data_IF_280727426702
#
_entry.id   IF_280727426702
#
_cell.length_a   1.000
_cell.length_b   1.000
_cell.length_c   1.000
_cell.angle_alpha   90.00
_cell.angle_beta   90.00
_cell.angle_gamma   90.00
#
_symmetry.space_group_name_H-M   'P 1'
#
loop_
_entity.id
_entity.type
_entity.pdbx_description
1 polymer ?
#
# COMPACT_ATOMS: atom_id res chain seq x y z
N UNK A 1 -0.01 50.63 44.04
CA UNK A 1 1.15 50.14 45.04
C UNK A 1 2.07 49.81 44.09
N UNK A 2 3.06 51.06 43.86
CA UNK A 2 4.26 51.16 44.18
C UNK A 2 5.09 50.30 44.11
N UNK A 3 6.03 50.22 43.35
CA UNK A 3 7.30 50.81 43.05
C UNK A 3 8.41 50.30 43.98
N UNK A 4 9.80 49.78 43.67
CA UNK A 4 10.78 50.03 44.34
C UNK A 4 11.97 49.78 43.24
N UNK A 5 12.20 50.37 42.50
CA UNK A 5 13.68 50.76 41.31
C UNK A 5 14.72 50.54 42.39
N UNK A 6 15.68 50.27 42.22
CA UNK A 6 17.14 50.47 43.29
C UNK A 6 18.20 50.52 41.99
N UNK A 7 18.73 51.72 41.84
CA UNK A 7 19.92 52.35 40.51
C UNK A 7 21.31 51.96 41.37
N UNK A 8 22.17 51.26 40.61
CA UNK A 8 23.45 51.73 40.34
C UNK A 8 24.97 51.34 41.26
N UNK A 9 25.70 50.86 40.70
CA UNK A 9 27.21 51.63 40.83
C UNK A 9 27.98 51.04 40.01
N UNK A 10 28.79 51.70 38.52
CA UNK A 10 29.42 50.93 37.82
C UNK A 10 30.95 51.50 39.21
N UNK A 11 31.78 50.27 38.72
CA UNK A 11 33.19 50.40 38.89
C UNK A 11 33.96 49.91 37.47
N UNK A 12 34.73 50.81 37.61
CA UNK A 12 36.20 50.26 36.32
C UNK A 12 37.16 49.73 36.77
N UNK A 13 37.34 48.72 36.22
CA UNK A 13 38.97 48.11 36.22
C UNK A 13 39.28 47.38 34.90
N UNK A 14 40.50 47.99 34.53
CA UNK A 14 41.06 48.00 33.23
C UNK A 14 41.60 45.90 32.58
N UNK A 15 41.79 45.67 31.75
CA UNK A 15 41.42 44.54 31.27
C UNK A 15 43.47 43.72 31.03
N UNK A 16 43.03 42.72 31.98
CA UNK A 16 44.49 41.82 31.94
C UNK A 16 44.29 40.54 30.43
N UNK A 17 45.07 41.02 29.19
CA UNK A 17 45.34 40.32 28.55
C UNK A 17 45.03 38.53 28.90
N UNK A 18 44.46 38.36 28.22
CA UNK A 18 44.55 36.36 28.26
C UNK A 18 44.53 35.98 27.26
N UNK A 19 45.41 35.20 26.92
CA UNK A 19 45.78 34.31 25.99
C UNK A 19 45.00 32.94 25.74
N UNK A 20 44.79 33.31 24.10
CA UNK A 20 43.63 32.72 23.32
C UNK A 20 44.07 30.67 23.42
N UNK A 21 43.37 30.15 24.19
CA UNK A 21 43.08 28.63 24.17
C UNK A 21 42.32 28.41 22.59
N UNK A 22 43.11 27.27 21.98
CA UNK A 22 42.44 27.02 20.46
C UNK A 22 41.33 26.22 21.29
N UNK A 23 39.74 26.19 20.14
CA UNK A 23 38.79 25.86 20.07
C UNK A 23 38.87 24.15 20.78
N UNK A 24 38.64 23.89 21.54
CA UNK A 24 38.65 22.53 21.57
C UNK A 24 37.05 21.91 20.66
N UNK A 25 37.81 20.59 19.97
CA UNK A 25 36.92 19.99 19.31
C UNK A 25 35.58 19.41 20.09
N UNK A 26 34.21 19.59 19.67
CA UNK A 26 33.15 19.00 20.23
C UNK A 26 33.13 17.20 20.63
N UNK A 27 32.63 16.89 21.29
CA UNK A 27 32.91 15.60 21.70
C UNK A 27 31.89 14.51 20.60
N UNK A 28 32.79 13.79 19.99
CA UNK A 28 32.40 13.02 19.10
C UNK A 28 30.97 12.55 19.40
N UNK A 29 29.88 12.47 18.79
CA UNK A 29 28.48 11.70 19.05
C UNK A 29 28.75 9.64 18.83
N UNK A 30 28.36 9.03 19.55
CA UNK A 30 29.19 8.13 19.57
C UNK A 30 27.84 7.23 18.16
N UNK A 31 28.59 7.17 17.07
CA UNK A 31 27.91 6.66 16.24
C UNK A 31 27.53 5.01 16.32
N UNK A 32 25.94 5.32 16.31
CA UNK A 32 25.13 4.28 16.28
C UNK A 32 25.57 2.82 15.27
N UNK A 33 26.43 1.77 16.23
CA UNK A 33 27.34 0.95 15.84
C UNK A 33 26.43 0.21 14.52
N UNK A 34 27.29 0.38 13.35
CA UNK A 34 26.28 -0.13 12.24
C UNK A 34 26.38 -1.51 12.67
N UNK A 35 25.21 -2.60 12.42
CA UNK A 35 24.79 -3.64 12.14
C UNK A 35 26.07 -4.51 11.71
N UNK A 36 27.08 -5.37 11.87
CA UNK A 36 28.14 -5.98 11.39
C UNK A 36 27.68 -6.22 9.84
N UNK A 37 28.67 -6.19 9.18
CA UNK A 37 27.82 -6.54 7.51
C UNK A 37 28.01 -8.14 7.22
N UNK A 38 26.90 -8.74 7.67
CA UNK A 38 26.91 -10.49 7.46
C UNK A 38 26.70 -11.04 6.20
N UNK A 39 27.62 -10.34 4.79
CA UNK A 39 27.65 -10.59 3.63
C UNK A 39 28.95 -11.05 3.09
N UNK A 40 29.98 -11.31 4.17
CA UNK A 40 31.42 -11.93 4.11
C UNK A 40 31.28 -13.37 4.04
N UNK A 41 30.64 -14.36 4.65
CA UNK A 41 30.17 -15.58 4.27
C UNK A 41 30.07 -16.43 3.32
N UNK A 42 31.07 -16.08 2.34
CA UNK A 42 30.85 -16.59 0.98
C UNK A 42 31.26 -18.14 1.17
N UNK A 43 30.36 -19.24 1.41
CA UNK A 43 30.15 -20.41 1.49
C UNK A 43 30.20 -20.58 0.03
N UNK A 44 31.45 -21.90 -0.84
CA UNK A 44 31.10 -22.04 -1.76
C UNK A 44 29.45 -23.23 -1.88
N UNK A 45 29.13 -22.67 -2.03
CA UNK A 45 26.96 -22.68 -2.46
C UNK A 45 27.64 -23.91 -4.23
N UNK A 46 27.26 -25.31 -4.15
CA UNK A 46 26.39 -25.37 -5.31
C UNK A 46 25.38 -24.98 -5.58
N UNK A 47 25.36 -25.12 -7.20
CA UNK A 47 24.04 -23.90 -7.77
C UNK A 47 22.85 -23.96 -7.43
N UNK A 48 22.30 -23.08 -6.52
CA UNK A 48 20.86 -23.98 -6.45
C UNK A 48 20.15 -23.85 -7.33
N UNK A 49 18.92 -24.92 -7.15
CA UNK A 49 18.32 -25.36 -8.27
C UNK A 49 17.21 -24.29 -8.56
N UNK A 50 17.16 -23.75 -10.14
CA UNK A 50 16.33 -23.10 -10.99
C UNK A 50 14.71 -23.79 -10.69
N UNK A 51 14.24 -22.74 -10.39
CA UNK A 51 12.85 -22.45 -10.60
C UNK A 51 12.15 -22.09 -11.28
N UNK A 52 11.12 -22.53 -11.91
CA UNK A 52 10.54 -21.70 -13.24
C UNK A 52 9.66 -20.96 -12.92
N UNK A 53 9.11 -20.24 -12.93
CA UNK A 53 8.64 -18.76 -12.22
C UNK A 53 6.76 -18.78 -13.16
N UNK A 54 6.94 -19.63 -14.23
CA UNK A 54 5.89 -19.62 -15.02
C UNK A 54 4.85 -20.29 -14.36
N UNK A 55 5.00 -21.55 -13.38
CA UNK A 55 3.71 -21.82 -12.45
C UNK A 55 3.58 -21.30 -11.05
N UNK A 56 4.67 -20.59 -11.17
CA UNK A 56 4.16 -19.95 -9.35
C UNK A 56 3.03 -19.29 -9.74
N UNK A 57 2.38 -19.23 -7.87
CA UNK A 57 1.02 -18.63 -7.78
C UNK A 57 0.86 -16.92 -8.07
N UNK A 58 0.27 -16.63 -9.01
CA UNK A 58 0.42 -14.91 -8.80
C UNK A 58 -0.54 -14.39 -7.88
N UNK A 59 -0.03 -12.92 -7.11
CA UNK A 59 -1.22 -12.51 -6.47
C UNK A 59 -1.09 -11.38 -7.03
N UNK A 60 -2.25 -10.60 -6.55
CA UNK A 60 -2.53 -8.97 -6.99
C UNK A 60 -2.90 -8.07 -5.64
N UNK A 61 -1.70 -7.50 -5.05
CA UNK A 61 -1.84 -6.38 -4.21
C UNK A 61 -2.21 -5.05 -4.03
N UNK A 62 -3.13 -4.48 -4.30
CA UNK A 62 -3.45 -3.38 -4.20
C UNK A 62 -3.64 -2.47 -2.76
N UNK A 63 -3.13 -1.43 -2.78
CA UNK A 63 -2.90 -0.21 -1.62
C UNK A 63 -3.94 0.66 -1.75
N UNK A 64 -4.37 1.14 -0.32
CA UNK A 64 -5.86 2.40 0.09
C UNK A 64 -5.16 3.30 -0.72
N UNK A 65 -5.93 4.33 -1.55
CA UNK A 65 -5.78 5.71 -2.22
C UNK A 65 -6.69 6.50 -2.71
N UNK A 66 -7.97 6.39 -2.54
CA UNK A 66 -9.07 6.93 -3.09
C UNK A 66 -9.15 7.07 -4.93
N UNK A 67 -9.14 8.35 -5.08
CA UNK A 67 -8.89 8.63 -6.83
C UNK A 67 -7.77 8.02 -7.43
N UNK A 68 -7.14 8.00 -6.65
CA UNK A 68 -5.32 7.41 -7.08
C UNK A 68 -5.69 6.00 -7.39
N UNK A 69 -7.03 5.38 -6.78
CA UNK A 69 -7.44 3.74 -7.55
C UNK A 69 -7.54 3.37 -8.73
N UNK A 70 -7.55 4.82 -10.10
CA UNK A 70 -8.11 4.50 -11.65
C UNK A 70 -6.50 3.81 -11.97
N UNK A 71 -4.74 4.18 -11.50
CA UNK A 71 -3.90 3.75 -11.27
C UNK A 71 -4.14 2.04 -11.83
N UNK A 72 -4.21 1.37 -10.15
CA UNK A 72 -4.33 0.21 -10.48
C UNK A 72 -5.25 -0.25 -11.05
N UNK A 73 -6.36 -0.08 -11.52
CA UNK A 73 -7.70 -0.41 -12.92
C UNK A 73 -6.40 -0.75 -14.38
N UNK A 74 -5.96 0.68 -14.13
CA UNK A 74 -4.87 0.82 -15.82
C UNK A 74 -4.15 0.08 -15.90
N UNK A 75 -3.17 -0.63 -14.35
CA UNK A 75 -2.28 -1.68 -14.26
C UNK A 75 -3.06 -3.03 -14.30
N UNK A 76 -4.20 -3.32 -13.92
CA UNK A 76 -4.86 -4.51 -14.40
C UNK A 76 -5.64 -4.53 -15.72
N UNK A 77 -5.90 -3.79 -16.21
CA UNK A 77 -6.29 -3.20 -17.46
C UNK A 77 -4.83 -3.75 -18.68
N UNK A 78 -3.37 -3.37 -18.10
CA UNK A 78 -2.72 -3.93 -19.45
C UNK A 78 -2.06 -5.04 -18.60
N UNK A 79 -2.40 -5.73 -17.58
CA UNK A 79 -1.89 -7.32 -17.34
C UNK A 79 -3.08 -8.03 -17.99
N UNK A 80 -4.18 -7.81 -18.12
CA UNK A 80 -5.24 -8.66 -18.96
C UNK A 80 -4.95 -8.66 -20.37
N UNK A 81 -4.11 -8.03 -21.16
CA UNK A 81 -3.82 -7.58 -22.68
C UNK A 81 -2.78 -8.96 -22.81
N UNK A 82 -2.15 -9.71 -21.71
CA UNK A 82 -1.15 -10.33 -22.10
C UNK A 82 -1.79 -12.35 -22.00
N UNK A 83 -0.73 -13.12 -22.59
CA UNK A 83 -1.31 -14.76 -22.68
C UNK A 83 -1.08 -15.50 -21.47
N UNK A 84 -1.04 -14.43 -20.30
CA UNK A 84 -0.98 -15.09 -18.67
C UNK A 84 -1.93 -15.45 -17.89
N UNK A 85 -2.12 -16.63 -16.96
CA UNK A 85 -2.80 -16.95 -15.93
C UNK A 85 -3.59 -15.75 -15.36
N UNK A 86 -4.60 -15.11 -14.93
CA UNK A 86 -4.92 -14.02 -14.33
C UNK A 86 -4.26 -14.77 -12.53
N UNK A 87 -3.92 -13.37 -11.83
CA UNK A 87 -3.85 -13.53 -10.42
C UNK A 87 -5.12 -14.29 -9.41
N UNK A 88 -4.78 -15.50 -8.79
CA UNK A 88 -5.49 -16.41 -8.23
C UNK A 88 -5.71 -15.81 -7.07
N UNK A 89 -4.90 -14.98 -6.51
CA UNK A 89 -5.04 -14.14 -5.48
C UNK A 89 -4.70 -12.50 -5.57
N UNK A 90 -6.40 -11.55 -4.70
CA UNK A 90 -6.39 -10.43 -5.23
C UNK A 90 -6.78 -9.92 -3.52
N UNK A 91 -5.71 -9.38 -3.00
CA UNK A 91 -6.29 -8.58 -1.68
C UNK A 91 -6.06 -6.90 -2.00
N UNK A 92 -7.04 -6.29 -1.19
CA UNK A 92 -6.53 -4.89 -0.99
C UNK A 92 -7.37 -4.29 -0.22
N UNK A 93 -6.81 -3.39 0.02
CA UNK A 93 -7.41 -1.79 0.86
C UNK A 93 -8.27 -1.02 0.47
N UNK A 94 -9.33 -0.39 1.17
CA UNK A 94 -9.30 0.90 0.78
C UNK A 94 -10.42 0.91 -0.72
N UNK A 95 -9.72 1.60 -1.32
CA UNK A 95 -10.59 1.56 -3.15
C UNK A 95 -9.40 0.64 -3.20
N UNK A 96 -8.34 -0.08 -3.16
CA UNK A 96 -7.85 -1.11 -3.45
C UNK A 96 -8.69 -2.46 -3.80
N UNK A 97 -9.46 -2.49 -2.14
CA UNK A 97 -10.67 -3.51 -2.54
C UNK A 97 -11.81 -3.90 -3.07
N UNK A 98 -12.04 -2.20 -3.22
CA UNK A 98 -13.25 -2.11 -4.50
C UNK A 98 -12.70 -2.53 -5.53
N UNK A 99 -11.65 -2.23 -6.24
CA UNK A 99 -10.68 -2.99 -7.18
C UNK A 99 -10.43 -4.52 -7.25
N UNK A 100 -10.10 -4.88 -6.38
CA UNK A 100 -10.32 -5.87 -5.99
C UNK A 100 -11.23 -6.82 -6.32
N UNK A 101 -12.77 -6.42 -5.66
CA UNK A 101 -13.85 -7.01 -5.93
C UNK A 101 -14.15 -7.27 -7.10
N UNK A 102 -14.53 -5.91 -8.22
CA UNK A 102 -14.62 -5.74 -8.73
C UNK A 102 -13.80 -6.71 -10.43
N UNK A 103 -12.63 -7.14 -9.85
CA UNK A 103 -11.72 -7.65 -10.53
C UNK A 103 -12.36 -9.44 -10.27
N UNK A 104 -12.18 -9.96 -9.05
CA UNK A 104 -12.38 -10.96 -8.33
C UNK A 104 -13.99 -11.68 -8.51
N UNK A 105 -15.16 -10.41 -8.58
CA UNK A 105 -16.68 -10.69 -8.76
C UNK A 105 -16.92 -10.55 -10.34
N UNK A 106 -16.01 -10.62 -11.55
CA UNK A 106 -16.23 -10.77 -12.77
C UNK A 106 -15.69 -12.03 -13.46
N UNK A 107 -16.18 -12.37 -14.57
CA UNK A 107 -15.45 -13.55 -15.62
C UNK A 107 -14.43 -12.40 -16.36
N UNK A 108 -13.42 -13.38 -16.42
CA UNK A 108 -12.37 -12.48 -16.88
C UNK A 108 -12.22 -11.37 -18.10
N UNK A 109 -13.23 -12.17 -19.02
CA UNK A 109 -13.62 -11.21 -20.22
C UNK A 109 -14.29 -9.92 -20.00
N UNK A 110 -14.47 -9.85 -18.37
CA UNK A 110 -16.08 -8.90 -18.30
C UNK A 110 -15.21 -7.78 -17.13
N UNK A 111 -14.15 -7.78 -16.65
CA UNK A 111 -13.00 -7.16 -15.76
C UNK A 111 -12.43 -6.09 -15.97
N UNK A 112 -11.88 -5.56 -16.78
CA UNK A 112 -11.74 -4.26 -17.57
C UNK A 112 -13.17 -3.62 -17.63
N UNK A 113 -14.05 -4.21 -18.33
CA UNK A 113 -14.99 -2.72 -18.34
C UNK A 113 -15.73 -2.55 -17.11
N UNK A 114 -15.74 -3.76 -15.96
CA UNK A 114 -16.33 -3.23 -15.07
C UNK A 114 -15.53 -2.26 -13.94
N UNK A 115 -14.06 -2.46 -14.59
CA UNK A 115 -13.91 -1.48 -13.62
C UNK A 115 -13.35 0.29 -14.23
N UNK A 116 -13.98 0.00 -15.82
CA UNK A 116 -14.21 1.43 -16.58
C UNK A 116 -15.38 1.94 -16.11
N UNK A 117 -16.50 0.91 -15.87
CA UNK A 117 -17.98 1.43 -15.59
C UNK A 117 -17.74 1.88 -14.31
N UNK A 118 -17.08 1.70 -13.10
CA UNK A 118 -16.68 2.13 -12.00
C UNK A 118 -16.04 3.75 -11.96
N UNK A 119 -14.85 3.24 -13.04
CA UNK A 119 -14.43 4.67 -12.95
C UNK A 119 -14.73 6.02 -13.26
N UNK A 120 -15.76 5.63 -14.57
CA UNK A 120 -16.46 6.01 -15.18
C UNK A 120 -17.51 6.87 -14.32
N UNK A 121 -18.40 6.04 -13.75
CA UNK A 121 -19.36 6.90 -12.61
C UNK A 121 -18.79 7.49 -11.93
N UNK A 122 -17.79 7.35 -10.68
CA UNK A 122 -17.19 8.01 -9.83
C UNK A 122 -16.95 9.53 -10.00
N UNK A 123 -15.77 9.52 -11.62
CA UNK A 123 -15.95 10.47 -12.15
C UNK A 123 -16.72 11.11 -13.26
N UNK A 124 -17.95 11.21 -12.84
CA UNK A 124 -19.12 11.72 -13.73
C UNK A 124 -19.81 13.22 -13.09
N UNK A 125 -19.41 13.62 -11.92
CA UNK A 125 -19.74 14.62 -11.22
C UNK A 125 -19.45 15.77 -12.10
N UNK A 126 -20.91 16.73 -12.48
CA UNK A 126 -20.60 18.13 -13.25
C UNK A 126 -19.73 18.99 -12.79
N UNK A 127 -20.07 18.85 -11.61
CA UNK A 127 -19.11 19.75 -10.60
C UNK A 127 -17.42 19.46 -10.25
N UNK A 128 -16.84 18.43 -10.93
CA UNK A 128 -15.49 17.95 -11.11
C UNK A 128 -15.14 18.50 -12.71
N UNK A 129 -16.24 18.54 -13.29
CA UNK A 129 -15.72 18.97 -15.15
C UNK A 129 -15.27 20.65 -15.23
N UNK A 130 -13.98 21.00 -14.79
CA UNK A 130 -14.07 22.15 -14.92
C UNK A 130 -13.44 22.78 -15.90
N UNK A 131 -13.74 23.66 -16.86
CA UNK A 131 -13.49 24.16 -17.89
C UNK A 131 -11.84 24.63 -18.00
N UNK A 132 -11.06 24.41 -19.14
CA UNK A 132 -9.67 24.67 -18.87
C UNK A 132 -9.36 26.36 -18.76
N UNK A 133 -10.31 27.54 -18.73
CA UNK A 133 -10.08 28.54 -18.97
C UNK A 133 -10.38 29.01 -17.55
N UNK A 134 -10.27 28.30 -16.09
CA UNK A 134 -10.88 28.56 -15.24
C UNK A 134 -9.58 28.35 -14.22
N UNK A 135 -8.49 28.84 -14.81
CA UNK A 135 -7.36 28.94 -14.48
C UNK A 135 -5.88 27.49 -14.37
N UNK A 136 -4.86 27.16 -13.76
CA UNK A 136 -4.12 26.21 -13.79
C UNK A 136 -4.41 25.24 -13.21
N UNK A 137 -3.69 23.98 -13.55
CA UNK A 137 -3.95 22.80 -13.24
C UNK A 137 -4.43 22.56 -11.79
N UNK A 138 -3.92 22.88 -10.77
CA UNK A 138 -3.55 22.93 -9.57
C UNK A 138 -4.45 23.31 -9.50
N UNK A 139 -5.48 24.36 -9.77
CA UNK A 139 -6.45 25.34 -9.38
C UNK A 139 -7.84 24.15 -9.34
N UNK A 140 -7.78 23.96 -10.55
CA UNK A 140 -8.73 23.06 -10.84
C UNK A 140 -8.63 22.13 -10.02
N UNK A 141 -7.63 21.06 -9.96
CA UNK A 141 -8.04 19.89 -9.06
C UNK A 141 -7.88 20.35 -7.49
N UNK A 142 -7.86 21.32 -6.83
CA UNK A 142 -8.42 21.71 -5.43
C UNK A 142 -9.69 22.39 -5.96
N UNK A 143 -10.12 22.96 -7.00
CA UNK A 143 -11.83 23.31 -7.24
C UNK A 143 -12.75 21.89 -7.03
N UNK A 144 -12.36 20.58 -8.21
CA UNK A 144 -12.76 19.49 -7.98
C UNK A 144 -12.28 18.68 -6.75
N UNK A 145 -11.28 18.60 -6.23
CA UNK A 145 -11.40 17.95 -4.73
C UNK A 145 -12.78 18.99 -3.54
N UNK A 146 -12.35 19.77 -3.70
CA UNK A 146 -13.42 20.78 -2.66
C UNK A 146 -14.88 20.11 -3.04
N UNK A 147 -15.19 20.50 -4.63
CA UNK A 147 -16.46 19.76 -5.12
C UNK A 147 -16.86 18.52 -4.79
N UNK A 148 -15.83 17.56 -4.25
CA UNK A 148 -16.07 16.25 -4.02
C UNK A 148 -16.66 16.25 -2.89
N UNK A 149 -15.91 17.15 -1.93
CA UNK A 149 -16.14 17.05 -0.28
C UNK A 149 -17.74 17.90 -0.08
N UNK A 150 -17.79 18.73 -1.05
CA UNK A 150 -19.01 19.83 -0.82
C UNK A 150 -20.24 18.94 -1.32
N UNK A 151 -20.05 17.91 -2.90
CA UNK A 151 -21.29 17.58 -3.63
C UNK A 151 -21.79 16.20 -3.77
N UNK A 152 -20.05 15.56 -2.76
CA UNK A 152 -20.17 14.43 -2.96
C UNK A 152 -19.77 13.26 -4.49
N UNK A 153 -19.75 12.11 -4.69
CA UNK A 153 -19.35 11.28 -5.72
C UNK A 153 -20.69 10.71 -5.67
N UNK A 154 -20.26 10.57 -7.26
CA UNK A 154 -21.67 9.94 -7.80
C UNK A 154 -21.39 8.30 -7.57
N UNK A 155 -22.51 7.38 -7.31
CA UNK A 155 -22.68 5.75 -7.15
C UNK A 155 -21.57 5.99 -6.20
N UNK A 156 -20.76 6.70 -5.32
CA UNK A 156 -19.90 6.19 -4.07
C UNK A 156 -20.31 6.87 -2.32
N UNK A 157 -20.46 8.13 -2.73
CA UNK A 157 -20.30 9.07 -1.32
C UNK A 157 -21.39 10.46 -1.31
N UNK A 158 -22.37 10.51 -0.65
CA UNK A 158 -23.32 12.02 -0.15
C UNK A 158 -23.02 12.71 1.07
N UNK A 159 -23.29 14.17 0.92
CA UNK A 159 -22.83 14.51 2.23
C UNK A 159 -23.74 14.19 3.08
N UNK A 160 -23.80 14.09 4.31
CA UNK A 160 -25.05 13.82 4.89
C UNK A 160 -25.34 14.85 4.98
N UNK A 161 -26.83 15.14 4.95
CA UNK A 161 -28.27 16.61 5.05
C UNK A 161 -29.29 16.35 6.51
N UNK A 162 -28.29 15.97 7.70
CA UNK A 162 -29.15 15.53 8.44
C UNK A 162 -29.69 17.34 9.52
N UNK A 163 -30.58 17.43 9.35
CA UNK A 163 -31.09 18.87 9.72
C UNK A 163 -30.97 18.92 11.37
N UNK A 164 -30.81 17.43 12.02
CA UNK A 164 -30.54 17.08 13.31
C UNK A 164 -29.70 17.87 13.79
N UNK A 165 -28.52 17.97 12.95
CA UNK A 165 -26.79 18.70 13.23
C UNK A 165 -26.82 20.13 13.32
N UNK A 166 -27.83 20.45 12.75
CA UNK A 166 -28.04 22.17 12.41
C UNK A 166 -29.29 22.72 13.68
N UNK A 167 -29.95 21.49 13.99
CA UNK A 167 -31.36 21.72 14.71
C UNK A 167 -30.57 21.48 16.30
N UNK A 168 -29.34 21.20 16.80
CA UNK A 168 -28.77 20.68 17.97
C UNK A 168 -29.47 19.44 19.22
N UNK A 169 -30.05 18.24 17.81
CA UNK A 169 -30.54 17.52 18.27
C UNK A 169 -29.43 16.12 19.12
N UNK A 170 -29.81 15.54 19.40
CA UNK A 170 -28.46 14.35 20.35
C UNK A 170 -28.46 13.10 19.51
N UNK A 171 -28.77 12.94 18.18
CA UNK A 171 -28.06 11.65 17.53
C UNK A 171 -26.84 11.74 17.32
N UNK A 172 -26.53 10.67 17.62
CA UNK A 172 -24.69 10.88 17.44
C UNK A 172 -24.30 10.15 16.01
N UNK A 173 -23.86 12.02 15.61
CA UNK A 173 -23.01 11.26 13.92
C UNK A 173 -21.83 11.14 13.83
N UNK A 174 -21.48 10.30 13.70
CA UNK A 174 -20.36 9.11 13.42
C UNK A 174 -19.27 9.43 12.06
N UNK A 175 -20.09 10.71 11.23
CA UNK A 175 -19.71 10.14 10.01
C UNK A 175 -19.83 12.14 8.95
N UNK A 176 -19.33 12.32 8.63
CA UNK A 176 -20.10 13.45 7.45
C UNK A 176 -20.44 13.06 5.95
N UNK A 177 -20.14 11.79 5.75
CA UNK A 177 -20.81 11.68 4.34
C UNK A 177 -21.54 10.41 4.57
N UNK A 178 -22.49 9.66 3.46
CA UNK A 178 -23.70 8.87 3.64
C UNK A 178 -22.79 7.97 2.43
N UNK A 179 -22.90 6.53 2.79
CA UNK A 179 -21.82 5.16 1.51
C UNK A 179 -23.19 4.76 0.92
N UNK A 180 -24.37 4.94 1.17
CA UNK A 180 -25.54 4.05 0.86
C UNK A 180 -25.54 3.76 -0.86
N UNK A 181 -24.97 5.00 -1.25
CA UNK A 181 -24.59 4.84 -2.85
C UNK A 181 -23.69 3.65 -3.38
N UNK A 182 -22.66 3.35 -2.64
CA UNK A 182 -21.66 2.41 -2.69
C UNK A 182 -22.39 0.86 -2.93
N UNK A 183 -23.12 0.85 -1.57
CA UNK A 183 -23.59 0.03 -1.86
C UNK A 183 -24.15 -1.00 -2.97
N UNK A 184 -24.99 0.32 -3.33
CA UNK A 184 -25.94 -0.29 -4.67
C UNK A 184 -25.15 -0.38 -6.49
N UNK A 185 -24.23 0.43 -6.12
CA UNK A 185 -22.92 0.74 -7.26
C UNK A 185 -21.97 -1.13 -7.49
N UNK A 186 -21.80 -1.46 -5.87
CA UNK A 186 -21.18 -2.59 -5.88
C UNK A 186 -22.06 -3.80 -6.33
N UNK A 187 -22.98 -3.77 -5.65
CA UNK A 187 -23.91 -4.61 -6.17
C UNK A 187 -24.56 -4.80 -7.36
N UNK A 188 -24.88 -3.87 -8.22
CA UNK A 188 -24.71 -3.56 -9.72
C UNK A 188 -23.76 -4.09 -10.60
N UNK A 189 -22.41 -3.71 -9.86
CA UNK A 189 -20.92 -3.96 -10.45
C UNK A 189 -20.59 -5.50 -10.84
N UNK A 190 -20.73 -6.16 -9.57
CA UNK A 190 -19.84 -7.57 -8.67
C UNK A 190 -20.73 -8.39 -8.56
N UNK A 191 -20.37 -9.66 -9.17
CA UNK A 191 -21.70 -10.73 -8.74
C UNK A 191 -20.65 -11.27 -7.37
N UNK A 192 -21.24 -11.55 -6.55
CA UNK A 192 -20.79 -11.68 -5.05
C UNK A 192 -20.84 -13.13 -4.80
N UNK A 193 -21.70 -13.85 -5.81
CA UNK A 193 -21.91 -15.38 -6.04
C UNK A 193 -20.86 -15.84 -6.60
N UNK A 194 -19.93 -15.24 -7.51
CA UNK A 194 -18.97 -15.75 -8.16
C UNK A 194 -17.52 -15.74 -7.01
N UNK A 195 -17.83 -14.74 -6.65
CA UNK A 195 -16.36 -13.93 -5.41
C UNK A 195 -16.57 -15.54 -4.40
N UNK A 196 -17.60 -15.94 -4.33
CA UNK A 196 -18.08 -16.64 -2.74
C UNK A 196 -17.71 -18.16 -3.44
N UNK A 197 -17.70 -18.64 -4.75
CA UNK A 197 -17.55 -19.77 -5.58
C UNK A 197 -15.64 -20.17 -5.57
N UNK A 198 -15.06 -19.01 -4.50
CA UNK A 198 -13.55 -19.21 -4.57
C UNK A 198 -12.36 -19.24 -5.61
N UNK A 199 -12.96 -18.93 -7.10
CA UNK A 199 -12.43 -19.47 -8.20
C UNK A 199 -11.28 -18.20 -8.41
N UNK A 200 -11.29 -17.36 -7.59
CA UNK A 200 -10.32 -16.32 -7.48
C UNK A 200 -10.18 -16.38 -5.59
N UNK A 201 -9.13 -15.89 -5.36
CA UNK A 201 -9.53 -16.09 -3.66
C UNK A 201 -9.00 -14.75 -3.29
N UNK A 202 -10.29 -13.74 -3.00
CA UNK A 202 -10.32 -12.54 -2.87
C UNK A 202 -10.28 -12.15 -0.51
N UNK A 203 -9.18 -11.06 -0.93
CA UNK A 203 -8.84 -10.65 0.75
C UNK A 203 -9.26 -9.34 0.56
N UNK A 204 -9.99 -8.51 1.99
CA UNK A 204 -10.58 -7.16 2.15
C UNK A 204 -9.84 -6.55 3.46
N UNK A 205 -9.40 -6.07 3.82
CA UNK A 205 -8.96 -5.41 5.18
C UNK A 205 -9.42 -4.57 5.67
N UNK A 206 -9.62 -4.78 6.87
CA UNK A 206 -10.55 -3.81 7.47
C UNK A 206 -9.45 -3.27 8.80
N UNK A 207 -10.48 -2.51 10.11
CA UNK A 207 -9.96 -2.24 10.40
C UNK A 207 -11.45 -2.52 12.03
N UNK A 208 -10.95 -3.69 12.92
CA UNK A 208 -12.28 -3.80 13.70
C UNK A 208 -11.55 -2.28 14.96
N UNK A 209 -13.24 -1.83 15.20
CA UNK A 209 -12.84 -0.27 15.92
C UNK A 209 -12.78 -0.51 17.36
N UNK A 210 -13.51 -1.71 17.68
CA UNK A 210 -13.43 -2.04 19.38
C UNK A 210 -12.05 -2.64 19.56
N UNK A 211 -11.34 -2.84 19.12
CA UNK A 211 -9.74 -4.27 19.93
C UNK A 211 -8.82 -2.86 18.51
N UNK A 212 -9.32 -1.99 17.54
CA UNK A 212 -8.12 -1.61 16.79
C UNK A 212 -7.04 -2.67 15.76
N UNK A 213 -7.73 -3.43 15.88
CA UNK A 213 -6.55 -4.77 15.04
C UNK A 213 -7.00 -5.11 13.73
N UNK A 214 -5.88 -4.81 12.83
CA UNK A 214 -6.42 -5.03 11.86
C UNK A 214 -6.83 -6.58 11.29
N UNK A 215 -7.94 -7.00 10.72
CA UNK A 215 -8.03 -7.88 9.86
C UNK A 215 -8.46 -8.05 8.54
N UNK A 216 -8.70 -9.51 8.11
CA UNK A 216 -8.84 -9.74 6.68
C UNK A 216 -10.28 -10.51 6.82
N UNK A 217 -11.35 -9.72 5.72
CA UNK A 217 -12.57 -10.89 5.37
C UNK A 217 -11.78 -11.51 4.26
N UNK A 218 -11.72 -12.73 4.05
CA UNK A 218 -11.22 -13.43 2.92
C UNK A 218 -12.52 -14.41 2.44
N UNK A 219 -12.46 -14.43 1.22
CA UNK A 219 -13.14 -15.68 0.58
C UNK A 219 -13.69 -17.11 0.81
N UNK A 220 -12.00 -17.49 0.74
CA UNK A 220 -11.69 -18.74 1.64
C UNK A 220 -12.18 -19.47 2.58
N UNK A 221 -12.41 -18.39 4.21
CA UNK A 221 -12.88 -18.65 5.16
C UNK A 221 -14.37 -18.19 5.59
N UNK A 222 -15.03 -17.11 4.63
CA UNK A 222 -16.00 -16.82 5.03
C UNK A 222 -16.70 -16.12 3.47
N UNK A 223 -18.19 -16.10 3.60
CA UNK A 223 -18.52 -15.61 2.99
C UNK A 223 -18.59 -13.83 2.84
N UNK A 224 -18.22 -13.15 1.45
CA UNK A 224 -17.92 -11.51 0.84
C UNK A 224 -19.24 -11.18 0.64
N UNK A 225 -20.02 -10.11 1.16
CA UNK A 225 -20.80 -9.53 0.81
C UNK A 225 -20.62 -7.88 0.66
N UNK A 226 -20.98 -7.00 0.13
CA UNK A 226 -20.84 -5.71 -0.44
C UNK A 226 -20.46 -4.99 0.65
N UNK A 227 -20.87 -5.54 2.18
CA UNK A 227 -20.57 -4.57 3.46
C UNK A 227 -18.72 -4.63 3.72
N UNK A 228 -18.37 -5.77 3.26
CA UNK A 228 -17.41 -6.35 3.44
C UNK A 228 -16.01 -5.53 3.00
N UNK A 229 -16.71 -5.18 1.40
CA UNK A 229 -16.05 -4.30 0.86
C UNK A 229 -15.95 -2.79 1.46
N UNK A 230 -17.10 -2.75 1.49
CA UNK A 230 -17.60 -1.24 2.23
C UNK A 230 -17.17 -0.41 3.63
N UNK A 231 -16.57 -1.76 4.31
CA UNK A 231 -15.89 -1.56 5.65
C UNK A 231 -14.59 -1.34 5.41
N UNK A 232 -13.84 -1.25 4.33
CA UNK A 232 -12.48 -1.75 3.98
C UNK A 232 -12.53 -0.31 3.76
N UNK A 233 -13.41 0.63 3.06
CA UNK A 233 -13.33 1.61 2.70
C UNK A 233 -13.94 3.13 3.48
N UNK A 234 -14.14 2.81 5.00
CA UNK A 234 -14.72 2.97 5.95
C UNK A 234 -14.25 3.64 6.54
N UNK A 235 -13.01 5.20 5.70
CA UNK A 235 -12.48 5.98 6.74
C UNK A 235 -13.00 7.15 7.37
N UNK A 236 -12.75 7.18 8.97
CA UNK A 236 -12.94 8.12 9.36
C UNK A 236 -12.35 9.37 9.49
N UNK A 237 -12.64 10.71 9.73
CA UNK A 237 -14.66 10.87 10.24
C UNK A 237 -15.25 10.84 8.68
N UNK A 238 -14.92 10.54 7.84
CA UNK A 238 -15.24 10.76 6.36
C UNK A 238 -16.59 9.47 6.66
N UNK A 239 -16.17 8.53 6.39
CA UNK A 239 -17.26 7.78 6.74
C UNK A 239 -17.55 6.87 7.65
N UNK A 240 -18.57 6.79 7.97
CA UNK A 240 -19.57 5.57 8.89
C UNK A 240 -18.68 4.49 9.19
N UNK A 241 -18.49 3.94 10.27
CA UNK A 241 -18.51 2.57 10.49
C UNK A 241 -19.31 1.58 10.37
N UNK A 242 -18.55 0.58 9.56
CA UNK A 242 -19.75 -0.49 8.95
C UNK A 242 -19.98 -1.61 10.05
N UNK A 243 -21.40 -2.17 10.68
CA UNK A 243 -21.20 -2.90 11.17
C UNK A 243 -21.75 -4.29 10.24
N UNK A 244 -20.68 -5.42 10.92
CA UNK A 244 -20.80 -6.89 10.37
C UNK A 244 -20.63 -8.05 11.47
N UNK A 245 -21.55 -8.53 11.42
CA UNK A 245 -21.84 -9.95 12.43
C UNK A 245 -21.13 -9.50 14.17
N UNK A 246 -22.57 -8.10 14.35
CA UNK A 246 -21.94 -8.00 15.42
C UNK A 246 -20.74 -7.19 16.22
N UNK A 247 -20.03 -6.99 15.36
CA UNK A 247 -18.76 -5.49 15.43
C UNK A 247 -18.93 -4.70 14.43
N UNK A 248 -17.63 -3.55 14.79
CA UNK A 248 -17.93 -2.38 13.91
C UNK A 248 -17.09 -2.25 13.27
N UNK A 249 -16.53 -2.06 12.17
CA UNK A 249 -15.26 -1.56 11.24
C UNK A 249 -14.94 -0.72 10.64
N UNK A 250 -13.50 0.12 10.43
CA UNK A 250 -13.45 0.95 9.66
C UNK A 250 -12.56 0.54 8.33
N UNK A 251 -12.03 1.57 8.01
CA UNK A 251 -10.53 1.46 6.65
C UNK A 251 -9.51 1.01 7.33
N UNK A 252 -9.04 -0.11 6.60
CA UNK A 252 -7.72 -0.71 7.22
C UNK A 252 -6.70 -0.06 6.61
N UNK A 253 -6.46 1.14 6.18
CA UNK A 253 -5.38 2.17 5.82
C UNK A 253 -4.88 2.70 6.86
N UNK A 254 -5.98 2.69 8.41
CA UNK A 254 -5.84 3.09 9.19
C UNK A 254 -4.80 2.90 10.16
N UNK A 255 -4.50 1.29 9.83
CA UNK A 255 -3.63 0.35 10.72
C UNK A 255 -2.59 0.03 9.62
N UNK A 256 -2.78 -0.82 8.30
CA UNK A 256 -1.71 -1.01 7.18
C UNK A 256 -2.64 -0.60 6.34
N UNK A 257 -2.22 0.33 5.21
CA UNK A 257 -2.72 0.52 4.01
C UNK A 257 -2.21 -0.59 2.92
N UNK A 258 -1.53 -1.75 3.00
CA UNK A 258 -0.97 -2.53 1.97
C UNK A 258 -0.75 -3.95 2.41
N UNK A 259 -1.74 -4.52 1.94
CA UNK A 259 -2.14 -6.10 2.48
C UNK A 259 -1.07 -7.03 1.88
N UNK A 260 0.38 -6.88 1.85
CA UNK A 260 1.47 -7.61 1.55
C UNK A 260 1.34 -8.56 2.39
N UNK A 261 2.10 -7.99 3.46
CA UNK A 261 2.26 -9.35 4.67
C UNK A 261 1.18 -10.30 4.79
N UNK A 262 -0.21 -9.73 4.68
CA UNK A 262 -0.95 -10.23 4.98
C UNK A 262 -0.86 -11.59 3.89
N UNK A 263 -0.72 -11.35 2.41
CA UNK A 263 -0.45 -12.07 1.31
C UNK A 263 0.82 -13.47 1.77
N UNK A 264 1.90 -12.88 2.22
CA UNK A 264 3.14 -13.41 2.62
C UNK A 264 3.07 -14.58 3.54
N UNK A 265 2.43 -14.34 4.49
CA UNK A 265 1.74 -14.98 5.51
C UNK A 265 0.83 -16.05 5.13
N UNK A 266 -0.18 -15.63 4.32
CA UNK A 266 -1.45 -17.18 4.22
C UNK A 266 -0.74 -17.62 2.77
N UNK A 267 0.51 -17.32 2.15
CA UNK A 267 1.01 -18.48 1.11
C UNK A 267 1.78 -19.91 1.65
N UNK A 268 1.28 -20.96 0.72
CA UNK A 268 1.84 -21.74 1.21
C UNK A 268 3.03 -22.34 0.60
N UNK A 269 4.24 -22.66 2.13
CA UNK A 269 5.48 -22.81 1.54
C UNK A 269 6.05 -23.31 0.24
N UNK A 270 5.30 -23.90 0.00
CA UNK A 270 5.78 -25.10 -1.37
C UNK A 270 5.27 -24.76 -2.25
N UNK A 271 5.05 -23.41 -2.88
CA UNK A 271 4.91 -22.97 -3.91
C UNK A 271 5.85 -21.79 -3.92
N UNK A 272 6.08 -21.58 -5.81
CA UNK A 272 6.36 -20.06 -5.65
C UNK A 272 5.53 -19.26 -6.24
N UNK A 273 6.05 -17.80 -5.75
CA UNK A 273 4.89 -16.49 -5.79
C UNK A 273 5.55 -15.76 -6.04
N UNK A 274 5.01 -15.37 -7.31
CA UNK A 274 5.16 -14.01 -8.03
C UNK A 274 3.75 -12.69 -7.46
N UNK A 275 4.10 -11.67 -6.61
CA UNK A 275 3.04 -10.72 -5.98
C UNK A 275 3.37 -9.60 -7.09
N UNK A 276 2.49 -9.06 -7.58
CA UNK A 276 2.40 -7.54 -8.10
C UNK A 276 1.72 -6.51 -7.36
N UNK A 277 2.58 -6.17 -6.35
CA UNK A 277 1.85 -4.92 -5.74
C UNK A 277 1.79 -3.60 -6.30
N UNK A 278 0.77 -2.78 -6.47
CA UNK A 278 1.01 -2.03 -6.61
C UNK A 278 0.01 -0.71 -5.32
N UNK A 279 1.12 0.20 -5.46
CA UNK A 279 1.37 1.51 -4.09
C UNK A 279 0.75 2.61 -4.99
N UNK A 280 0.01 3.09 -3.98
CA UNK A 280 -0.44 4.56 -4.70
C UNK A 280 0.26 5.81 -4.31
N UNK A 281 0.95 5.45 -2.67
CA UNK A 281 1.67 6.25 -1.89
C UNK A 281 3.37 6.10 -1.87
N UNK A 282 3.70 7.11 -2.91
CA UNK A 282 5.26 7.25 -2.84
C UNK A 282 6.23 7.06 -1.12
N UNK A 283 7.03 6.23 -1.02
CA UNK A 283 7.47 6.68 0.68
C UNK A 283 8.76 7.92 0.33
N UNK A 284 9.57 7.56 -1.07
CA UNK A 284 10.14 8.72 -1.73
C UNK A 284 9.78 10.06 -2.20
N UNK A 285 10.16 11.06 -1.27
CA UNK A 285 10.00 12.30 -2.05
C UNK A 285 10.90 13.42 -2.18
N UNK A 286 10.38 14.36 -2.73
CA UNK A 286 11.42 15.80 -2.05
C UNK A 286 11.09 16.37 -0.91
N UNK A 287 11.91 17.07 -0.20
CA UNK A 287 12.00 17.97 0.79
C UNK A 287 10.70 19.19 0.80
N UNK A 288 9.21 19.16 1.66
CA UNK A 288 8.86 19.90 1.21
C UNK A 288 9.23 21.60 1.31
N UNK A 289 8.54 22.45 0.91
CA UNK A 289 8.88 23.94 1.26
C UNK A 289 7.67 24.38 0.93
N UNK A 290 6.47 24.07 1.40
CA UNK A 290 5.33 24.62 1.85
C UNK A 290 4.36 23.91 2.68
N UNK A 291 3.58 24.36 3.61
CA UNK A 291 2.68 23.75 4.35
C UNK A 291 1.79 22.88 3.91
N UNK A 292 1.00 22.78 2.65
CA UNK A 292 0.28 22.16 1.51
C UNK A 292 1.66 20.97 1.48
N UNK A 293 2.66 21.05 0.51
CA UNK A 293 3.39 19.93 0.63
C UNK A 293 3.77 19.54 1.95
N UNK A 294 3.73 19.45 3.01
CA UNK A 294 4.27 18.92 4.23
C UNK A 294 3.24 17.96 4.50
N UNK A 295 1.73 18.69 4.12
CA UNK A 295 0.34 18.05 4.55
C UNK A 295 0.39 16.71 3.39
N UNK A 296 0.98 17.05 1.92
CA UNK A 296 0.90 16.06 1.41
C UNK A 296 2.21 15.22 1.74
N UNK A 297 3.04 15.51 2.21
CA UNK A 297 4.53 14.40 2.58
C UNK A 297 4.04 13.78 3.51
N UNK A 298 3.48 13.90 5.14
CA UNK A 298 3.08 13.30 5.76
C UNK A 298 1.78 12.11 5.40
N UNK A 299 1.26 12.59 4.34
CA UNK A 299 -0.07 11.48 4.10
C UNK A 299 0.99 10.68 3.31
N UNK A 300 1.69 11.00 2.32
CA UNK A 300 2.13 9.74 1.30
C UNK A 300 3.11 8.73 2.46
N UNK A 301 3.83 9.82 3.94
CA UNK A 301 4.70 8.85 4.44
C UNK A 301 3.46 7.55 5.46
N UNK A 302 2.95 8.56 5.75
CA UNK A 302 1.79 7.53 6.39
C UNK A 302 1.32 6.45 5.60
N UNK A 303 0.25 6.97 4.65
CA UNK A 303 0.01 5.77 3.96
C UNK A 303 0.94 4.72 2.84
N UNK A 304 2.12 5.23 2.44
CA UNK A 304 3.37 4.29 2.22
C UNK A 304 2.96 3.22 2.51
N UNK A 305 3.59 1.95 1.22
CA UNK A 305 3.23 0.35 1.61
C UNK A 305 5.07 0.45 2.66
N UNK A 306 5.26 -0.13 3.82
CA UNK A 306 6.15 -0.93 4.26
C UNK A 306 7.22 -1.90 3.84
N UNK A 307 6.68 -2.19 2.38
CA UNK A 307 7.46 -3.37 1.82
C UNK A 307 8.35 -3.68 1.81
N UNK A 308 9.70 -2.00 2.33
CA UNK A 308 10.85 -2.89 2.51
C UNK A 308 11.08 -3.33 3.72
N UNK A 309 10.19 -2.55 4.95
CA UNK A 309 10.45 -3.57 6.34
C UNK A 309 10.09 -4.91 6.35
N UNK A 310 8.95 -4.81 5.67
CA UNK A 310 8.26 -6.52 5.41
C UNK A 310 9.23 -7.35 4.92
N UNK A 311 9.99 -7.08 3.31
CA UNK A 311 11.11 -7.86 2.78
C UNK A 311 12.24 -7.73 3.70
N UNK A 312 12.87 -7.05 4.32
CA UNK A 312 13.72 -7.07 4.86
C UNK A 312 13.87 -8.04 5.91
N UNK A 313 12.66 -8.02 6.79
CA UNK A 313 12.20 -8.83 8.13
C UNK A 313 12.15 -10.19 7.01
N UNK A 314 11.60 -10.48 5.92
CA UNK A 314 11.30 -11.66 5.94
C UNK A 314 12.68 -12.26 5.37
N UNK A 315 13.53 -11.62 4.34
CA UNK A 315 14.84 -12.53 3.69
C UNK A 315 15.98 -12.24 4.85
N UNK A 316 15.86 -11.37 6.25
CA UNK A 316 16.28 -11.79 7.61
C UNK A 316 15.98 -13.43 8.12
N UNK A 317 14.80 -13.57 8.07
CA UNK A 317 14.04 -15.00 8.65
C UNK A 317 14.50 -16.14 7.46
N UNK A 318 14.56 -15.82 6.44
CA UNK A 318 15.09 -16.51 5.20
C UNK A 318 16.63 -16.89 5.28
N UNK A 319 17.19 -16.02 5.28
CA UNK A 319 18.90 -16.41 5.55
C UNK A 319 19.05 -17.07 6.63
N UNK A 320 17.86 -16.86 8.19
CA UNK A 320 18.58 -17.49 9.20
C UNK A 320 18.08 -19.22 9.15
N UNK A 321 16.80 -19.32 8.60
CA UNK A 321 16.22 -20.53 7.98
C UNK A 321 17.73 -21.29 7.11
N UNK A 322 17.92 -20.77 5.95
CA UNK A 322 19.09 -21.16 5.28
C UNK A 322 20.10 -21.63 6.41
N UNK A 323 20.52 -20.71 6.97
CA UNK A 323 21.92 -21.05 7.76
C UNK A 323 21.19 -22.29 8.65
N UNK A 324 19.88 -22.71 9.54
CA UNK A 324 19.74 -23.61 9.98
C UNK A 324 19.69 -24.25 8.91
N UNK A 325 19.16 -24.80 7.99
CA UNK A 325 19.60 -25.75 7.20
C UNK A 325 20.86 -25.97 6.93
N UNK A 326 22.05 -25.47 6.84
CA UNK A 326 23.06 -25.92 6.21
C UNK A 326 23.50 -26.20 7.73
N UNK A 327 23.21 -25.69 8.82
CA UNK A 327 24.03 -26.62 10.42
C UNK A 327 23.12 -27.92 10.04
N UNK A 328 22.23 -28.06 9.93
CA UNK A 328 21.26 -29.46 10.06
C UNK A 328 21.88 -30.48 8.66
N UNK A 329 22.56 -29.78 7.61
CA UNK A 329 23.06 -30.74 6.57
C UNK A 329 24.94 -30.96 7.15
N UNK A 330 25.49 -30.23 8.34
CA UNK A 330 26.33 -31.04 9.02
C UNK A 330 26.23 -31.77 10.08
N UNK A 331 24.92 -32.15 10.43
CA UNK A 331 25.00 -33.17 11.35
C UNK A 331 25.24 -34.57 11.52
N UNK A 332 25.37 -35.93 12.13
CA UNK A 332 25.92 -36.84 12.19
C UNK A 332 24.50 -37.31 11.70
N UNK A 333 24.77 -38.55 11.02
CA UNK A 333 23.21 -38.90 10.39
C UNK A 333 22.73 -39.37 11.24
N UNK A 334 22.86 -39.76 12.41
CA UNK A 334 22.04 -40.56 13.68
C UNK A 334 20.96 -39.47 14.01
N UNK A 335 21.90 -37.92 13.81
CA UNK A 335 20.90 -37.11 14.09
C UNK A 335 20.16 -36.28 13.54
N UNK A 336 20.43 -36.29 12.13
CA UNK A 336 19.28 -35.87 11.16
C UNK A 336 17.96 -36.61 11.00
N UNK A 337 17.99 -37.85 11.29
CA UNK A 337 16.82 -38.79 11.73
C UNK A 337 16.20 -38.44 12.86
N UNK A 338 16.63 -37.72 14.03
CA UNK A 338 15.56 -37.24 14.95
C UNK A 338 14.80 -36.31 14.90
N UNK A 339 13.16 -36.98 15.03
CA UNK A 339 12.31 -36.29 15.06
C UNK A 339 11.55 -34.64 15.14
N UNK A 340 12.81 -34.23 16.03
CA UNK A 340 12.70 -33.14 16.41
C UNK A 340 13.43 -32.19 15.49
N UNK A 341 14.55 -32.72 14.22
CA UNK A 341 14.96 -32.33 13.64
C UNK A 341 14.98 -32.12 11.52
N UNK A 342 13.54 -33.02 11.80
CA UNK A 342 12.66 -33.70 10.87
C UNK A 342 11.37 -32.38 10.59
N UNK A 343 11.03 -32.20 12.19
CA UNK A 343 10.49 -30.90 12.28
C UNK A 343 10.96 -29.38 12.11
N UNK A 344 12.19 -29.13 12.31
CA UNK A 344 12.71 -27.98 11.86
C UNK A 344 13.15 -28.09 10.58
N UNK A 345 13.74 -29.32 10.05
CA UNK A 345 13.55 -29.06 8.55
C UNK A 345 12.48 -28.88 7.58
N UNK A 346 11.12 -29.30 8.20
CA UNK A 346 9.63 -28.93 7.26
C UNK A 346 9.31 -27.71 7.24
N UNK A 347 9.97 -27.03 8.35
CA UNK A 347 9.91 -25.15 8.10
C UNK A 347 10.92 -24.86 7.61
N UNK A 348 11.55 -24.84 7.43
CA UNK A 348 12.75 -24.63 6.33
C UNK A 348 12.71 -24.56 5.20
N UNK A 349 11.79 -25.59 4.40
CA UNK A 349 11.57 -25.54 2.69
C UNK A 349 10.55 -24.19 2.38
N UNK A 350 11.47 -23.30 1.80
CA UNK A 350 10.66 -22.30 1.20
C UNK A 350 10.53 -22.09 -0.04
N UNK A 351 9.95 -22.30 -1.35
CA UNK A 351 10.05 -21.35 -2.72
C UNK A 351 10.01 -19.95 -2.65
N UNK A 352 10.88 -19.83 -3.83
CA UNK A 352 11.24 -18.13 -4.07
C UNK A 352 9.54 -17.27 -4.63
N UNK A 353 9.99 -16.08 -4.09
CA UNK A 353 8.90 -15.66 -3.96
C UNK A 353 9.26 -14.03 -4.77
N UNK A 354 8.83 -13.61 -5.49
CA UNK A 354 8.95 -12.13 -6.63
C UNK A 354 8.06 -11.45 -6.29
N UNK A 355 8.40 -10.29 -6.26
CA UNK A 355 7.39 -9.03 -5.87
C UNK A 355 7.93 -7.85 -6.97
N UNK A 356 6.96 -7.32 -8.08
CA UNK A 356 6.94 -6.82 -8.77
C UNK A 356 6.27 -5.33 -8.11
N UNK A 357 7.01 -4.36 -7.93
CA UNK A 357 6.28 -3.45 -7.21
C UNK A 357 6.16 -2.22 -8.20
N UNK A 358 4.81 -1.84 -8.41
CA UNK A 358 4.35 -0.48 -9.23
C UNK A 358 3.89 0.15 -8.63
N UNK A 359 4.84 1.72 -8.81
CA UNK A 359 4.84 2.46 -7.56
C UNK A 359 3.76 3.49 -8.41
N UNK A 360 2.84 4.29 -7.84
CA UNK A 360 2.23 5.68 -8.43
C UNK A 360 3.62 6.83 -8.26
N UNK A 361 3.80 7.26 -9.15
CA UNK A 361 4.95 8.45 -8.86
C UNK A 361 3.68 9.56 -9.33
N UNK A 362 4.12 10.60 -7.88
CA UNK A 362 3.15 11.54 -8.15
C UNK A 362 3.82 13.36 -9.17
N UNK A 363 3.06 13.66 -9.58
CA UNK A 363 3.49 14.93 -10.66
C UNK A 363 3.50 15.83 -10.06
N UNK A 364 4.26 16.60 -10.94
CA UNK A 364 4.14 18.62 -10.00
C UNK A 364 3.17 18.92 -9.91
N UNK A 365 2.13 18.99 -10.92
CA UNK A 365 1.28 19.60 -10.20
C UNK A 365 -0.11 18.74 -9.47
N UNK A 366 0.35 17.97 -8.64
CA UNK A 366 -0.62 16.94 -7.63
C UNK A 366 -0.20 17.75 -6.40
N UNK A 367 -1.00 17.30 -5.64
CA UNK A 367 -0.89 17.79 -4.28
C UNK A 367 -2.03 17.54 -3.22
N UNK A 368 -1.48 18.06 -1.85
CA UNK A 368 -2.29 16.86 -0.96
C UNK A 368 -3.79 16.65 -1.37
N UNK A 369 -4.69 16.81 -2.00
CA UNK A 369 -6.04 16.84 -2.45
C UNK A 369 -6.39 15.58 -3.42
N UNK A 370 -5.21 14.54 -3.84
CA UNK A 370 -5.07 14.06 -5.12
C UNK A 370 -5.92 12.32 -5.07
N UNK A 371 -5.83 12.26 -3.83
CA UNK A 371 -6.71 11.06 -3.51
C UNK A 371 -8.18 11.66 -3.10
N UNK A 372 -8.50 12.61 -3.06
CA UNK A 372 -10.36 13.07 -3.53
C UNK A 372 -10.32 13.98 -4.70
N UNK A 373 -9.71 13.53 -6.02
CA UNK A 373 -9.40 14.10 -6.71
C UNK A 373 -9.64 13.14 -8.31
N UNK A 374 -11.56 13.06 -7.90
CA UNK A 374 -12.40 12.29 -9.14
C UNK A 374 -12.69 13.14 -10.22
N UNK A 375 -12.05 13.58 -10.59
CA UNK A 375 -12.33 14.31 -12.00
C UNK A 375 -11.94 13.52 -13.23
N UNK A 376 -12.67 13.65 -14.32
CA UNK A 376 -12.25 12.93 -14.92
C UNK A 376 -10.71 12.58 -15.86
N UNK A 377 -10.48 14.09 -16.07
CA UNK A 377 -9.34 13.72 -16.44
C UNK A 377 -8.41 13.39 -15.74
N UNK A 378 -8.80 13.20 -14.07
CA UNK A 378 -7.61 12.55 -12.89
C UNK A 378 -7.53 11.28 -13.21
N UNK A 379 -8.59 11.15 -13.25
CA UNK A 379 -9.01 9.84 -13.41
C UNK A 379 -8.30 8.68 -14.38
N UNK A 380 -8.84 9.43 -16.47
CA UNK A 380 -8.21 8.90 -17.25
C UNK A 380 -6.13 8.89 -17.08
N UNK A 381 -5.81 10.18 -16.46
CA UNK A 381 -4.71 9.80 -16.13
C UNK A 381 -3.68 8.97 -15.60
N UNK A 382 -4.42 8.91 -14.51
CA UNK A 382 -4.26 7.81 -13.35
C UNK A 382 -4.20 6.56 -14.23
N UNK A 383 -5.31 6.24 -14.92
CA UNK A 383 -5.50 4.99 -15.82
C UNK A 383 -4.21 4.80 -16.71
N UNK A 384 -3.97 5.92 -17.34
CA UNK A 384 -3.51 5.30 -18.51
C UNK A 384 -1.91 5.61 -17.61
N UNK A 385 -1.26 6.39 -16.47
CA UNK A 385 -0.20 5.84 -16.09
C UNK A 385 0.42 4.62 -15.31
N UNK A 386 -1.08 3.78 -15.16
CA UNK A 386 -1.07 2.63 -14.43
C UNK A 386 -0.70 1.22 -15.83
N UNK A 387 -1.34 1.81 -17.09
CA UNK A 387 -1.13 1.52 -18.34
C UNK A 387 0.85 0.92 -18.82
N UNK A 388 0.90 2.20 -18.72
CA UNK A 388 2.49 2.76 -19.34
C UNK A 388 3.27 1.79 -18.03
N UNK A 389 3.12 1.83 -17.25
CA UNK A 389 3.61 1.00 -16.29
C UNK A 389 4.03 -0.18 -15.88
N UNK A 390 2.66 -0.53 -16.06
CA UNK A 390 2.81 -1.99 -16.13
C UNK A 390 3.29 -2.22 -17.55
N UNK A 391 2.78 -1.77 -18.87
CA UNK A 391 3.38 -2.41 -20.26
C UNK A 391 5.02 -2.01 -20.01
N UNK A 392 5.38 -1.15 -19.28
CA UNK A 392 6.97 -1.35 -18.71
C UNK A 392 7.69 -2.03 -17.97
N UNK A 393 6.79 -2.95 -17.04
CA UNK A 393 7.27 -4.18 -16.54
C UNK A 393 7.40 -4.95 -17.17
N UNK A 394 6.14 -5.69 -18.01
CA UNK A 394 5.99 -6.80 -19.10
C UNK A 394 7.01 -6.70 -20.30
N UNK A 395 7.56 -5.42 -20.22
CA UNK A 395 8.50 -5.38 -21.67
C UNK A 395 10.04 -6.24 -21.38
N UNK A 396 10.17 -6.70 -19.80
CA UNK A 396 11.32 -6.82 -19.21
C UNK A 396 11.10 -8.49 -19.89
N UNK A 397 11.90 -8.61 -20.44
CA UNK A 397 12.31 -10.14 -20.60
C UNK A 397 12.24 -11.10 -19.46
N UNK A 398 11.55 -12.15 -19.34
CA UNK A 398 11.40 -13.02 -17.55
C UNK A 398 10.65 -12.17 -16.54
N UNK A 399 9.81 -11.01 -16.66
CA UNK A 399 9.02 -10.91 -15.72
C UNK A 399 7.59 -11.46 -15.26
N UNK A 400 7.66 -11.72 -14.58
CA UNK A 400 6.30 -12.63 -14.42
C UNK A 400 6.68 -14.12 -14.52
N UNK A 401 7.57 -14.71 -15.46
CA UNK A 401 7.73 -16.13 -15.76
C UNK A 401 8.70 -16.35 -16.08
N UNK A 402 10.06 -15.74 -15.10
CA UNK A 402 11.23 -15.99 -15.53
C UNK A 402 12.11 -17.30 -14.98
N UNK A 403 13.37 -17.70 -15.11
CA UNK A 403 13.49 -18.51 -14.22
C UNK A 403 14.52 -17.91 -13.04
N UNK A 404 14.42 -18.49 -11.41
CA UNK A 404 14.55 -18.52 -10.97
C UNK A 404 15.90 -18.88 -10.18
N UNK A 405 17.13 -18.06 -10.06
CA UNK A 405 18.32 -19.63 -9.17
C UNK A 405 18.60 -19.47 -7.79
N UNK A 406 17.52 -18.60 -7.02
CA UNK A 406 17.86 -18.39 -5.30
C UNK A 406 16.61 -18.66 -4.86
N UNK A 407 16.26 -19.75 -3.47
CA UNK A 407 15.38 -19.71 -2.68
C UNK A 407 15.74 -17.90 -1.90
N UNK A 408 14.74 -16.93 -1.41
CA UNK A 408 14.25 -15.92 -1.13
C UNK A 408 13.16 -14.75 -1.67
N UNK A 409 13.35 -14.11 -1.24
CA UNK A 409 12.61 -12.46 -1.60
C UNK A 409 13.24 -11.85 -2.51
N UNK A 410 12.82 -11.27 -3.62
CA UNK A 410 13.64 -10.93 -4.93
C UNK A 410 12.18 -9.61 -4.92
N UNK A 411 12.41 -8.48 -5.10
CA UNK A 411 11.55 -7.43 -5.39
C UNK A 411 12.25 -6.42 -6.54
N UNK A 412 11.38 -5.93 -7.64
CA UNK A 412 11.76 -5.56 -8.54
C UNK A 412 10.88 -3.93 -8.92
N UNK A 413 11.76 -2.90 -9.38
CA UNK A 413 10.79 -1.66 -9.37
C UNK A 413 11.51 -1.40 -10.98
N UNK A 414 10.66 -2.38 -12.17
CA UNK A 414 10.55 -2.07 -13.55
C UNK A 414 10.29 -0.91 -13.72
N UNK A 415 9.43 -0.26 -13.45
CA UNK A 415 8.95 1.19 -13.97
C UNK A 415 9.61 2.82 -13.35
N UNK A 416 10.79 2.35 -12.58
CA UNK A 416 11.13 3.42 -11.93
C UNK A 416 12.32 3.93 -13.39
N UNK A 417 12.40 4.94 -13.74
CA UNK A 417 13.10 5.58 -14.89
C UNK A 417 14.63 5.74 -14.45
N UNK A 418 15.66 4.65 -15.20
CA UNK A 418 16.65 4.21 -15.19
C UNK A 418 16.78 3.45 -13.96
N UNK A 419 16.10 2.22 -13.83
CA UNK A 419 16.38 0.96 -12.92
C UNK A 419 16.59 0.09 -13.98
N UNK A 420 18.00 0.30 -13.70
CA UNK A 420 18.49 -1.36 -14.30
C UNK A 420 18.26 -2.25 -13.86
N UNK A 421 17.82 -3.69 -14.06
CA UNK A 421 17.37 -4.92 -13.02
C UNK A 421 18.44 -4.86 -11.91
N UNK A 422 17.98 -3.92 -10.80
CA UNK A 422 18.83 -4.05 -9.53
C UNK A 422 17.89 -5.43 -9.10
N UNK A 423 18.21 -6.15 -9.22
CA UNK A 423 18.04 -7.49 -8.18
C UNK A 423 19.24 -6.71 -7.01
N UNK A 424 18.51 -6.62 -6.08
CA UNK A 424 19.03 -6.12 -4.88
C UNK A 424 18.45 -7.50 -4.04
N UNK A 425 19.77 -8.26 -4.08
CA UNK A 425 19.37 -9.63 -3.06
C UNK A 425 19.18 -8.77 -1.34
N UNK A 426 18.60 -8.85 -0.79
CA UNK A 426 18.14 -8.51 0.39
C UNK A 426 18.94 -9.18 1.22
#
# INVERSE_FOLDING_TARGET
MSVRLVSNRAMSTTPKTRTARSPSTPPETPMLRTVPDVTRLKAIQAPAPRVDMRQARKALVLQGGGALGAYQAGVYAALSEVRQPPPQWIAGVSIGAINAALIAGNVPGKRVERLQEFWNLVSSAPAQQLPTWLGDRNRRNQWSAAAASLVGIPGFFSPRRDLSLLMGMSAPVLSYYDTSALKSTLERLIDFDLINRCETRLSVGAVNVRSGNSIYFDNTVQKIGPEHVMASGALPPGFAPVHIDGEDYWDGGIVSNTPLQYVLDGQPRNQPLVVLQVDLFNARGAMPTTLSEVAERQKDITYSSRTRLNTDVMAANLNLQQAIADLIGKLPDALQNDPSVAAVQAQLKHEPIEIFHLIYRDKAYEIESKDYEFSRAAVEEHWEAGVRDMRTTLADPGALDGVVQQNGVTTFDLAEPGAARIKRPI
#
